data_IF_394394271382
#
_entry.id   IF_394394271382
#
_cell.length_a   1.000
_cell.length_b   1.000
_cell.length_c   1.000
_cell.angle_alpha   90.00
_cell.angle_beta   90.00
_cell.angle_gamma   90.00
#
_symmetry.space_group_name_H-M   'P 1'
#
loop_
_entity.id
_entity.type
_entity.pdbx_description
1 polymer ?
#
# COMPACT_ATOMS: atom_id res chain seq x y z
N UNK A 1 -10.09 26.95 25.19
CA UNK A 1 -8.95 26.79 24.66
C UNK A 1 -8.26 24.92 24.82
N UNK A 2 -8.70 24.06 25.40
CA UNK A 2 -8.38 22.74 25.56
C UNK A 2 -9.53 22.03 24.40
N UNK A 3 -10.17 22.41 23.74
CA UNK A 3 -10.76 21.88 22.69
C UNK A 3 -10.42 22.19 21.18
N UNK A 4 -10.08 23.60 21.01
CA UNK A 4 -8.97 24.14 20.10
C UNK A 4 -7.90 23.18 19.53
N UNK A 5 -7.11 22.71 20.89
CA UNK A 5 -5.89 22.46 20.91
C UNK A 5 -6.12 20.71 20.40
N UNK A 6 -7.44 20.33 20.96
CA UNK A 6 -7.74 18.86 20.44
C UNK A 6 -7.90 18.84 18.99
N UNK A 7 -8.34 19.73 17.96
CA UNK A 7 -8.55 20.10 16.93
C UNK A 7 -7.63 20.52 15.68
N UNK A 8 -6.87 20.86 16.58
CA UNK A 8 -5.37 20.91 15.75
C UNK A 8 -4.64 19.73 15.76
N UNK A 9 -4.97 18.92 16.71
CA UNK A 9 -4.35 17.62 17.48
C UNK A 9 -4.70 16.65 16.29
N UNK A 10 -6.00 16.42 15.96
CA UNK A 10 -6.89 15.72 15.20
C UNK A 10 -6.27 15.46 13.97
N UNK A 11 -6.69 17.13 13.54
CA UNK A 11 -6.03 17.66 12.29
C UNK A 11 -4.58 17.39 11.79
N UNK A 12 -3.32 17.32 12.82
CA UNK A 12 -2.22 17.20 12.76
C UNK A 12 -2.16 15.43 12.17
N UNK A 13 -3.06 14.55 12.95
CA UNK A 13 -2.46 13.35 13.02
C UNK A 13 -3.57 13.14 11.47
N UNK A 14 -4.65 13.69 11.45
CA UNK A 14 -5.31 13.56 10.13
C UNK A 14 -3.73 13.66 8.29
N UNK A 15 -3.08 15.00 8.81
CA UNK A 15 -2.30 15.29 7.52
C UNK A 15 -1.36 14.26 7.93
N UNK A 16 -1.09 13.45 8.82
CA UNK A 16 0.21 12.30 8.58
C UNK A 16 -0.05 11.18 8.25
N UNK A 17 -1.44 11.02 8.53
CA UNK A 17 -1.95 9.50 7.77
C UNK A 17 -2.34 9.65 6.05
N UNK A 18 -2.57 11.33 5.48
CA UNK A 18 -2.43 11.57 4.44
C UNK A 18 -0.80 11.44 3.74
N UNK A 19 0.17 11.89 4.55
CA UNK A 19 1.33 11.94 3.89
C UNK A 19 1.92 10.18 3.80
N UNK A 20 1.53 9.41 5.02
CA UNK A 20 2.10 8.33 5.13
C UNK A 20 1.60 7.46 3.74
N UNK A 21 -0.09 7.79 3.83
CA UNK A 21 -0.33 7.12 2.52
C UNK A 21 0.09 7.89 1.32
N UNK A 22 0.61 8.85 0.83
CA UNK A 22 0.89 9.26 -0.07
C UNK A 22 2.62 8.73 -0.55
N UNK A 23 3.25 8.54 0.30
CA UNK A 23 4.61 7.39 0.55
C UNK A 23 4.69 6.27 0.48
N UNK A 24 3.18 5.78 0.81
CA UNK A 24 3.13 4.08 -0.06
C UNK A 24 3.23 4.64 -1.08
N UNK A 25 2.08 5.33 -1.82
CA UNK A 25 1.89 5.07 -3.24
C UNK A 25 3.16 5.50 -4.32
N UNK A 26 3.78 6.26 -3.23
CA UNK A 26 5.36 6.90 -4.39
C UNK A 26 6.67 5.57 -4.50
N UNK A 27 6.37 5.01 -3.13
CA UNK A 27 6.93 3.83 -3.38
C UNK A 27 6.74 2.62 -4.26
N UNK A 28 5.57 2.52 -4.16
CA UNK A 28 4.65 1.56 -5.03
C UNK A 28 5.15 1.93 -6.52
N UNK A 29 4.93 2.82 -6.59
CA UNK A 29 5.52 3.31 -8.18
C UNK A 29 6.87 3.25 -8.56
N UNK A 30 7.42 3.83 -7.67
CA UNK A 30 8.84 3.65 -7.81
C UNK A 30 9.60 1.86 -7.81
N UNK A 31 9.11 1.42 -7.03
CA UNK A 31 9.33 -0.10 -7.40
C UNK A 31 8.78 -0.88 -8.08
N UNK A 32 7.85 0.15 -9.06
CA UNK A 32 7.42 -0.68 -10.56
C UNK A 32 8.10 -0.17 -11.52
N UNK A 33 8.64 1.00 -11.24
CA UNK A 33 9.39 1.70 -12.64
C UNK A 33 10.97 0.68 -12.67
N UNK A 34 11.34 0.81 -11.05
CA UNK A 34 12.56 -0.23 -11.02
C UNK A 34 12.36 -1.87 -11.26
N UNK A 35 11.55 -2.30 -11.16
CA UNK A 35 11.06 -3.64 -11.69
C UNK A 35 11.25 -3.60 -12.90
N UNK A 36 10.66 -2.25 -13.83
CA UNK A 36 10.69 -2.57 -15.03
C UNK A 36 11.88 -2.11 -15.86
N UNK A 37 12.60 -1.22 -15.19
CA UNK A 37 13.97 -0.97 -15.62
C UNK A 37 15.12 -2.20 -15.78
N UNK A 38 14.96 -2.96 -14.89
CA UNK A 38 15.59 -3.88 -14.68
C UNK A 38 16.73 -3.88 -13.38
N UNK A 39 16.63 -2.57 -12.50
CA UNK A 39 17.38 -2.37 -11.46
C UNK A 39 17.37 -2.81 -10.18
N UNK A 40 15.73 -3.57 -10.41
CA UNK A 40 15.26 -4.49 -9.15
C UNK A 40 15.05 -5.87 -10.25
N UNK A 41 15.42 -6.83 -9.65
CA UNK A 41 15.15 -8.25 -9.35
C UNK A 41 14.42 -8.60 -8.97
N UNK A 42 12.90 -9.04 -8.85
CA UNK A 42 12.73 -10.28 -8.13
C UNK A 42 13.23 -11.45 -7.64
N UNK A 43 12.64 -11.94 -6.55
CA UNK A 43 14.14 -12.69 -5.78
C UNK A 43 15.27 -12.63 -5.54
N UNK A 44 16.18 -11.55 -5.52
CA UNK A 44 17.05 -10.87 -5.20
C UNK A 44 17.16 -10.30 -3.64
N UNK A 45 18.05 -11.31 -2.88
CA UNK A 45 17.64 -10.90 -1.12
C UNK A 45 17.85 -9.76 -0.86
N UNK A 46 18.76 -9.10 -1.49
CA UNK A 46 18.43 -7.63 -0.77
C UNK A 46 17.62 -6.64 -1.06
N UNK A 47 16.41 -6.36 -2.21
CA UNK A 47 15.26 -6.65 -2.65
C UNK A 47 14.58 -7.17 -1.33
N UNK A 48 14.40 -8.53 -1.56
CA UNK A 48 13.42 -9.28 -0.62
C UNK A 48 13.63 -8.63 0.70
N UNK A 49 14.67 -8.58 0.98
CA UNK A 49 14.63 -7.82 2.71
C UNK A 49 14.34 -6.62 2.86
N UNK A 50 14.38 -6.01 1.75
CA UNK A 50 13.69 -4.49 1.44
C UNK A 50 12.06 -4.76 1.49
N UNK A 51 11.59 -5.14 0.87
CA UNK A 51 10.14 -5.76 0.92
C UNK A 51 9.85 -6.31 2.00
N UNK A 52 9.80 -7.05 2.39
CA UNK A 52 9.67 -7.87 3.93
C UNK A 52 9.78 -6.53 4.77
N UNK A 53 10.86 -5.39 4.77
CA UNK A 53 10.51 -4.13 5.50
C UNK A 53 9.28 -3.55 5.59
N UNK A 54 9.19 -3.21 4.17
CA UNK A 54 8.09 -2.80 3.65
C UNK A 54 6.60 -3.17 4.17
N UNK A 55 6.46 -4.48 4.06
CA UNK A 55 5.32 -5.42 4.72
C UNK A 55 5.17 -5.41 6.10
N UNK A 56 6.93 -5.37 6.63
CA UNK A 56 6.31 -5.54 8.02
C UNK A 56 5.43 -3.83 8.63
N UNK A 57 6.24 -2.61 7.88
CA UNK A 57 5.73 -1.48 8.30
C UNK A 57 4.40 -1.52 7.96
N UNK A 58 3.68 -1.59 6.74
CA UNK A 58 2.37 -1.70 6.69
C UNK A 58 1.41 -2.67 7.64
N UNK A 59 1.73 -4.05 7.75
CA UNK A 59 1.01 -4.90 8.70
C UNK A 59 1.04 -4.09 10.23
N UNK A 60 2.38 -3.08 10.74
CA UNK A 60 1.98 -2.43 11.53
C UNK A 60 1.11 -1.16 11.67
N UNK A 61 1.24 -0.76 10.51
CA UNK A 61 -0.34 0.56 10.51
C UNK A 61 -1.39 0.18 10.38
N UNK A 62 -1.85 -1.38 9.83
CA UNK A 62 -3.49 -1.81 10.02
C UNK A 62 -3.43 -2.04 11.18
N UNK A 63 -2.52 -2.89 12.07
CA UNK A 63 -2.67 -2.74 13.57
C UNK A 63 -2.91 -1.86 14.41
N UNK A 64 -2.20 -0.75 14.15
CA UNK A 64 -2.16 0.63 14.80
C UNK A 64 -4.03 1.28 14.65
N UNK A 65 -4.25 0.82 13.35
CA UNK A 65 -5.24 1.51 12.68
C UNK A 65 -6.79 0.76 13.12
N UNK A 66 -6.82 -0.50 13.49
CA UNK A 66 -7.48 -1.54 14.09
C UNK A 66 -7.37 -0.57 15.28
N UNK A 67 -6.77 -0.79 16.62
CA UNK A 67 -6.51 -0.22 17.60
C UNK A 67 -7.27 1.00 18.48
N UNK A 68 -6.91 2.25 16.77
CA UNK A 68 -7.27 3.49 16.92
C UNK A 68 -8.93 3.68 16.53
N UNK A 69 -9.33 3.27 15.68
CA UNK A 69 -10.63 2.95 14.88
C UNK A 69 -11.96 3.02 15.94
N UNK A 70 -11.65 1.99 16.42
CA UNK A 70 -12.06 1.55 17.36
C UNK A 70 -12.49 2.54 18.87
N UNK A 71 -11.30 3.24 18.89
CA UNK A 71 -10.94 4.16 20.40
C UNK A 71 -11.33 5.21 19.79
N UNK A 72 -11.72 5.75 19.13
CA UNK A 72 -11.94 7.45 18.12
C UNK A 72 -13.60 7.16 17.98
N UNK A 73 -14.18 5.70 17.78
CA UNK A 73 -15.42 5.39 17.38
C UNK A 73 -16.36 5.39 18.47
N UNK A 74 -15.96 5.27 19.79
CA UNK A 74 -15.83 5.46 21.19
C UNK A 74 -16.37 6.77 21.21
N UNK A 75 -14.90 7.21 21.79
CA UNK A 75 -15.13 8.89 21.68
C UNK A 75 -15.90 9.99 20.91
N UNK A 76 -16.18 9.89 19.70
CA UNK A 76 -16.69 10.29 18.99
C UNK A 76 -18.59 10.24 19.63
N UNK A 77 -18.80 9.24 20.26
CA UNK A 77 -20.16 8.70 20.83
C UNK A 77 -20.03 9.67 21.97
N UNK A 78 -18.89 9.24 22.68
CA UNK A 78 -19.16 10.25 24.05
C UNK A 78 -18.95 11.50 24.00
N UNK A 79 -18.64 11.81 22.93
CA UNK A 79 -18.48 13.68 22.88
C UNK A 79 -19.66 14.31 22.29
N UNK A 80 -20.29 13.51 21.08
CA UNK A 80 -21.54 13.51 20.82
C UNK A 80 -23.10 13.41 22.11
N UNK A 81 -22.80 12.89 22.88
CA UNK A 81 -23.85 12.21 23.90
C UNK A 81 -23.38 13.41 24.80
N UNK A 82 -22.32 14.03 25.32
CA UNK A 82 -22.29 15.18 26.18
C UNK A 82 -22.58 16.27 25.53
N UNK A 83 -22.70 16.83 24.67
CA UNK A 83 -23.28 17.82 24.23
C UNK A 83 -24.29 18.58 24.49
N UNK A 84 -24.04 19.83 25.14
CA UNK A 84 -25.15 20.63 25.28
C UNK A 84 -25.70 21.01 24.22
N UNK A 85 -27.29 21.71 24.57
CA UNK A 85 -28.38 22.56 23.88
C UNK A 85 -27.43 23.04 22.56
N UNK A 86 -27.16 24.18 22.86
CA UNK A 86 -26.05 24.57 22.07
C UNK A 86 -25.04 24.07 21.40
N UNK A 87 -24.88 23.22 21.47
CA UNK A 87 -23.52 22.27 21.02
C UNK A 87 -22.40 22.23 19.78
N UNK A 88 -22.27 23.48 19.51
CA UNK A 88 -21.37 23.63 18.21
C UNK A 88 -20.09 22.97 18.79
N UNK A 89 -19.35 23.30 20.23
CA UNK A 89 -17.67 22.68 20.29
C UNK A 89 -17.83 21.29 20.59
N UNK A 90 -18.62 20.87 20.86
CA UNK A 90 -18.40 19.81 21.41
C UNK A 90 -19.16 18.24 19.97
N UNK A 91 -19.90 18.94 18.93
CA UNK A 91 -20.32 18.24 17.78
C UNK A 91 -18.94 18.58 16.50
N UNK A 92 -18.12 19.66 16.85
CA UNK A 92 -17.17 19.96 15.87
C UNK A 92 -16.21 18.73 16.44
N UNK A 93 -16.19 18.62 17.56
CA UNK A 93 -15.15 17.62 18.10
C UNK A 93 -15.14 16.10 17.57
N UNK A 94 -16.58 15.83 17.96
CA UNK A 94 -16.94 14.34 17.27
C UNK A 94 -16.55 14.07 16.10
N UNK A 95 -17.15 15.32 15.48
CA UNK A 95 -16.77 15.13 13.91
C UNK A 95 -15.50 15.21 13.40
N UNK A 96 -14.52 16.12 13.93
CA UNK A 96 -13.31 15.47 14.04
C UNK A 96 -12.49 14.45 14.17
N UNK A 97 -13.21 13.33 15.51
CA UNK A 97 -12.56 12.51 15.72
C UNK A 97 -13.03 11.25 14.72
N UNK A 98 -14.50 11.52 13.80
CA UNK A 98 -14.84 10.56 13.04
C UNK A 98 -13.87 10.98 11.95
N UNK A 99 -13.95 12.01 11.58
CA UNK A 99 -12.77 12.47 10.41
C UNK A 99 -11.55 11.73 10.32
N UNK A 100 -10.49 11.63 11.91
CA UNK A 100 -9.43 10.99 11.85
C UNK A 100 -9.67 9.75 11.88
N UNK A 101 -10.92 9.19 12.71
CA UNK A 101 -10.88 7.62 12.51
C UNK A 101 -10.93 6.80 10.89
N UNK A 102 -12.17 7.61 9.86
CA UNK A 102 -12.09 7.38 8.37
C UNK A 102 -10.93 7.51 7.96
N UNK A 103 -9.64 8.61 8.12
CA UNK A 103 -8.33 8.64 7.64
C UNK A 103 -7.56 7.32 8.28
N UNK A 104 -7.55 7.39 9.22
CA UNK A 104 -6.66 6.19 9.69
C UNK A 104 -7.32 4.75 8.92
N UNK A 105 -8.84 4.53 8.80
CA UNK A 105 -8.99 3.01 8.43
C UNK A 105 -8.69 3.36 7.07
N UNK A 106 -8.58 4.36 5.95
CA UNK A 106 -8.62 4.88 4.57
C UNK A 106 -7.05 4.21 4.49
N UNK A 107 -6.01 4.56 5.51
CA UNK A 107 -4.66 4.39 5.58
C UNK A 107 -4.29 3.18 5.91
N UNK A 108 -5.32 2.10 6.46
CA UNK A 108 -5.05 0.90 6.77
C UNK A 108 -4.99 0.35 5.85
N UNK A 109 -6.64 0.33 5.17
CA UNK A 109 -6.67 -0.16 3.62
C UNK A 109 -5.66 0.04 2.37
N UNK A 110 -4.88 0.55 2.17
CA UNK A 110 -4.17 0.95 1.62
C UNK A 110 -2.69 0.65 1.98
N UNK A 111 -2.17 0.19 3.22
CA UNK A 111 -1.35 -0.38 3.65
C UNK A 111 -1.72 -2.16 3.85
N UNK A 112 -2.43 -2.42 3.41
CA UNK A 112 -3.14 -3.92 2.89
C UNK A 112 -2.55 -4.23 2.00
N UNK A 113 -3.13 -2.96 0.81
CA UNK A 113 -2.88 -3.31 -0.60
C UNK A 113 -0.51 -3.07 -0.61
N UNK A 114 -0.19 -2.74 -0.31
CA UNK A 114 0.86 -2.10 -0.13
C UNK A 114 2.15 -3.41 0.63
N UNK A 115 1.18 -3.68 1.52
CA UNK A 115 2.22 -5.04 1.99
C UNK A 115 1.62 -6.34 0.95
N UNK A 116 0.83 -6.46 0.41
CA UNK A 116 0.54 -7.33 -0.29
C UNK A 116 1.35 -7.57 -1.77
N UNK A 117 1.30 -5.84 -2.54
CA UNK A 117 2.30 -5.50 -3.46
C UNK A 117 3.52 -5.78 -3.02
N UNK A 118 4.57 -5.50 -1.92
CA UNK A 118 5.71 -5.67 -1.63
C UNK A 118 5.99 -7.20 -1.70
N UNK A 119 5.00 -7.94 -1.25
CA UNK A 119 5.35 -9.66 -0.81
C UNK A 119 5.26 -10.06 -2.74
N UNK A 120 4.32 -9.79 -3.53
CA UNK A 120 4.40 -10.15 -4.61
C UNK A 120 5.63 -9.35 -5.15
N UNK A 121 6.03 -8.16 -5.09
CA UNK A 121 7.21 -7.33 -5.76
C UNK A 121 8.42 -8.35 -5.48
N UNK A 122 8.94 -9.12 -4.18
CA UNK A 122 10.04 -9.26 -4.04
C UNK A 122 9.70 -11.00 -4.50
N UNK A 123 8.51 -11.75 -4.66
CA UNK A 123 8.39 -13.09 -4.87
C UNK A 123 9.31 -13.59 -6.11
N UNK A 124 9.58 -14.96 -5.93
CA UNK A 124 10.47 -14.75 -7.25
C UNK A 124 9.29 -15.31 -8.48
N UNK A 125 9.68 -14.84 -9.96
CA UNK A 125 8.93 -15.45 -10.93
C UNK A 125 8.09 -16.91 -10.66
N UNK A 126 7.26 -16.93 -10.90
CA UNK A 126 6.63 -18.16 -10.66
C UNK A 126 6.95 -19.40 -11.53
N UNK A 127 7.64 -20.30 -11.96
CA UNK A 127 7.98 -21.31 -12.93
C UNK A 127 6.68 -21.22 -13.42
N UNK A 128 6.83 -20.81 -14.63
CA UNK A 128 5.79 -20.82 -15.95
C UNK A 128 5.09 -22.47 -15.66
N UNK A 129 4.07 -22.19 -15.79
CA UNK A 129 2.96 -23.44 -15.45
C UNK A 129 3.45 -24.81 -16.47
N UNK A 130 4.17 -25.37 -16.38
CA UNK A 130 4.61 -26.22 -17.75
C UNK A 130 4.76 -26.54 -19.31
N UNK A 131 6.29 -25.65 -19.10
CA UNK A 131 6.78 -26.57 -20.48
C UNK A 131 7.25 -27.89 -20.17
N UNK A 132 6.50 -28.97 -20.93
CA UNK A 132 6.80 -30.27 -20.54
C UNK A 132 7.84 -30.18 -21.93
N UNK A 133 9.05 -30.40 -21.03
CA UNK A 133 10.61 -30.52 -21.51
C UNK A 133 10.09 -32.27 -22.45
N UNK A 134 9.21 -32.51 -23.16
CA UNK A 134 9.64 -33.58 -23.97
C UNK A 134 11.05 -33.67 -24.62
N UNK A 135 11.90 -33.95 -23.68
CA UNK A 135 12.96 -34.50 -24.47
C UNK A 135 13.45 -35.64 -25.87
N UNK A 136 12.83 -34.71 -27.21
CA UNK A 136 12.79 -36.31 -28.06
C UNK A 136 14.15 -35.39 -28.98
N UNK A 137 15.52 -35.92 -28.62
CA UNK A 137 16.78 -35.63 -29.61
C UNK A 137 16.55 -36.29 -31.22
N UNK A 138 16.20 -35.26 -31.73
CA UNK A 138 16.98 -35.88 -32.67
C UNK A 138 17.45 -34.02 -33.91
N UNK A 139 18.76 -34.00 -34.17
CA UNK A 139 19.91 -33.53 -34.73
C UNK A 139 19.15 -32.78 -35.93
N UNK A 140 19.48 -31.29 -36.20
CA UNK A 140 20.02 -30.57 -37.24
C UNK A 140 20.35 -28.82 -37.26
N UNK A 141 21.54 -28.69 -37.93
CA UNK A 141 21.77 -27.41 -37.74
C UNK A 141 21.15 -26.45 -38.77
N UNK A 142 20.79 -25.42 -38.15
CA UNK A 142 20.32 -24.08 -39.27
C UNK A 142 20.92 -22.95 -38.78
N UNK A 143 21.76 -22.02 -38.89
CA UNK A 143 21.70 -20.97 -38.32
C UNK A 143 21.04 -19.24 -39.07
N UNK A 144 20.99 -18.59 -38.13
CA UNK A 144 20.14 -17.37 -37.98
C UNK A 144 19.39 -16.85 -37.39
N UNK A 145 19.46 -15.87 -36.57
CA UNK A 145 18.89 -14.22 -36.75
C UNK A 145 18.71 -13.26 -35.38
N UNK A 146 19.56 -12.39 -34.78
CA UNK A 146 19.23 -11.27 -33.76
C UNK A 146 17.79 -11.43 -33.43
N UNK A 147 17.49 -11.54 -32.20
CA UNK A 147 16.22 -11.10 -32.14
C UNK A 147 15.60 -9.63 -31.71
N UNK A 148 14.91 -9.32 -32.57
CA UNK A 148 14.22 -7.98 -32.64
C UNK A 148 13.73 -7.43 -31.36
N UNK A 149 13.99 -6.38 -30.48
CA UNK A 149 13.58 -6.25 -29.57
C UNK A 149 11.98 -5.81 -29.31
N UNK A 150 11.17 -6.80 -28.82
CA UNK A 150 9.75 -6.16 -28.90
C UNK A 150 9.56 -5.25 -27.57
N UNK A 151 8.25 -4.33 -28.04
CA UNK A 151 8.17 -3.24 -27.37
C UNK A 151 7.52 -3.91 -26.12
N UNK A 152 8.36 -3.52 -24.64
CA UNK A 152 7.81 -4.14 -23.33
C UNK A 152 6.72 -3.47 -23.41
N UNK A 153 5.53 -4.09 -23.37
CA UNK A 153 3.69 -3.66 -22.74
C UNK A 153 4.25 -3.41 -21.27
N UNK A 154 4.24 -2.58 -20.43
CA UNK A 154 4.20 -1.85 -19.38
C UNK A 154 3.69 -2.84 -18.21
N UNK A 155 4.35 -3.87 -17.56
CA UNK A 155 3.81 -4.66 -16.81
C UNK A 155 2.72 -4.79 -16.32
N UNK A 156 2.01 -5.49 -16.75
CA UNK A 156 0.67 -5.73 -16.43
C UNK A 156 0.36 -6.57 -15.27
N UNK A 157 1.41 -7.91 -15.30
CA UNK A 157 1.68 -8.89 -14.24
C UNK A 157 1.74 -8.07 -13.03
N UNK A 158 1.67 -6.77 -12.69
CA UNK A 158 1.97 -6.24 -11.41
C UNK A 158 1.45 -4.83 -11.28
N UNK A 159 0.21 -4.51 -11.98
CA UNK A 159 -0.75 -3.18 -11.87
C UNK A 159 -1.74 -3.96 -11.75
N UNK A 160 -2.45 -3.90 -10.95
CA UNK A 160 -3.94 -3.95 -10.93
C UNK A 160 -4.86 -2.58 -11.27
N UNK A 161 -6.17 -2.36 -11.78
CA UNK A 161 -6.89 -1.34 -11.82
C UNK A 161 -7.01 -0.07 -10.96
N UNK A 162 -6.84 -0.27 -9.47
CA UNK A 162 -5.88 0.24 -8.04
C UNK A 162 -5.14 1.12 -8.62
N UNK A 163 -4.26 0.98 -9.10
CA UNK A 163 -3.01 2.32 -9.27
C UNK A 163 -3.15 2.83 -10.52
N UNK A 164 -3.92 2.74 -11.39
CA UNK A 164 -4.22 3.48 -12.58
C UNK A 164 -4.98 4.51 -12.68
N UNK A 165 -4.80 6.04 -12.46
CA UNK A 165 -5.59 7.25 -12.53
C UNK A 165 -6.60 6.92 -13.51
#
# INVERSE_FOLDING_TARGET
MASEDLLQLLARAEAVDLKQAEVMRLVTVATVESLASGEIVPGDPEFAATAARGEAMALEVIRSAAESVAMFARKAAEYAAAAPEDGGEAVAVAEAIRRQAASAAALASLAEKFAAFMRRAAAPPLPAAGVHSESDSDSAEVPARPATARPRRRNARYFGPEWSN
#
